data_IF_770788662468
#
_entry.id   IF_770788662468
#
_cell.length_a   1.000
_cell.length_b   1.000
_cell.length_c   1.000
_cell.angle_alpha   90.00
_cell.angle_beta   90.00
_cell.angle_gamma   90.00
#
_symmetry.space_group_name_H-M   'P 1'
#
loop_
_entity.id
_entity.type
_entity.pdbx_description
1 polymer ?
#
# COMPACT_ATOMS: atom_id res chain seq x y z
N UNK A 1 -41.82 33.54 -42.74
CA UNK A 1 -41.02 32.30 -42.61
C UNK A 1 -40.18 32.55 -41.24
N UNK A 2 -40.55 31.85 -39.81
CA UNK A 2 -40.22 32.06 -38.86
C UNK A 2 -38.90 30.90 -38.38
N UNK A 3 -38.03 31.19 -38.54
CA UNK A 3 -37.24 30.40 -37.88
C UNK A 3 -36.95 29.98 -36.91
N UNK A 4 -37.21 29.05 -36.13
CA UNK A 4 -36.67 28.27 -35.11
C UNK A 4 -35.26 27.96 -34.99
N UNK A 5 -34.56 28.74 -33.70
CA UNK A 5 -33.25 28.47 -33.56
C UNK A 5 -33.39 27.68 -31.94
N UNK A 6 -33.22 25.81 -32.64
CA UNK A 6 -32.90 25.39 -31.56
C UNK A 6 -32.01 25.60 -30.48
N UNK A 7 -32.03 26.18 -29.43
CA UNK A 7 -30.90 25.74 -28.09
C UNK A 7 -30.38 24.46 -27.86
N UNK A 8 -29.57 24.07 -28.04
CA UNK A 8 -28.85 22.91 -27.63
C UNK A 8 -28.86 23.19 -26.06
N UNK A 9 -29.02 22.15 -24.79
CA UNK A 9 -28.55 22.05 -23.57
C UNK A 9 -27.69 21.20 -23.61
N UNK A 10 -26.33 21.92 -23.50
CA UNK A 10 -24.71 21.19 -23.41
C UNK A 10 -25.00 21.24 -21.81
N UNK A 11 -25.13 19.98 -21.33
CA UNK A 11 -24.99 19.69 -19.92
C UNK A 11 -23.31 19.62 -19.95
N UNK A 12 -23.45 20.59 -19.23
CA UNK A 12 -21.87 20.57 -19.07
C UNK A 12 -21.74 19.85 -17.65
N UNK A 13 -21.55 18.41 -16.94
CA UNK A 13 -21.46 17.56 -16.24
C UNK A 13 -20.15 17.67 -15.86
N UNK A 14 -20.21 18.17 -15.15
CA UNK A 14 -19.10 18.29 -13.89
C UNK A 14 -19.53 17.31 -12.86
N UNK A 15 -19.16 16.07 -13.22
CA UNK A 15 -19.40 14.98 -12.24
C UNK A 15 -17.63 15.23 -11.81
N UNK A 16 -17.24 15.65 -10.96
CA UNK A 16 -15.88 15.94 -10.18
C UNK A 16 -16.18 14.33 -9.75
N UNK A 17 -15.95 13.57 -10.38
CA UNK A 17 -15.26 11.92 -9.63
C UNK A 17 -13.81 12.61 -9.13
N UNK A 18 -13.77 13.05 -8.07
CA UNK A 18 -12.57 12.96 -7.20
C UNK A 18 -12.05 12.18 -7.03
N UNK A 19 -11.47 11.54 -7.78
CA UNK A 19 -10.67 10.34 -8.77
C UNK A 19 -10.13 10.33 -7.15
N UNK A 20 -10.12 8.59 -6.31
CA UNK A 20 -9.86 7.92 -5.21
C UNK A 20 -8.83 7.60 -5.08
N UNK A 21 -7.54 8.73 -5.29
CA UNK A 21 -6.22 8.97 -5.54
C UNK A 21 -5.56 8.92 -4.06
N UNK A 22 -4.78 7.85 -3.60
CA UNK A 22 -3.80 7.65 -3.06
C UNK A 22 -2.93 9.03 -2.94
N UNK A 23 -3.10 10.01 -2.21
CA UNK A 23 -2.19 10.90 -2.29
C UNK A 23 -0.57 9.97 -0.92
N UNK A 24 0.25 10.11 -1.87
CA UNK A 24 1.87 9.36 -1.04
C UNK A 24 2.56 10.70 -1.39
N UNK A 25 3.82 11.18 -0.41
CA UNK A 25 4.91 11.78 -0.66
C UNK A 25 6.33 10.78 0.18
N UNK A 26 7.15 10.75 -0.17
CA UNK A 26 8.19 10.22 0.25
C UNK A 26 9.47 11.45 1.09
N UNK A 27 9.20 10.83 2.32
CA UNK A 27 10.41 11.50 3.39
C UNK A 27 11.95 11.11 3.44
N UNK A 28 12.75 11.46 2.17
CA UNK A 28 13.65 10.97 1.88
C UNK A 28 15.02 10.60 3.34
N UNK A 29 14.90 11.70 4.11
CA UNK A 29 15.70 11.32 5.22
C UNK A 29 15.77 10.62 5.78
N UNK A 30 14.18 10.47 6.16
CA UNK A 30 13.81 9.43 6.98
C UNK A 30 13.27 8.08 6.60
N UNK A 31 13.65 7.90 5.30
CA UNK A 31 13.12 6.66 4.59
C UNK A 31 11.82 5.97 4.39
N UNK A 32 11.05 6.80 4.64
CA UNK A 32 9.67 6.69 5.28
C UNK A 32 8.72 7.56 3.79
N UNK A 33 7.38 6.36 3.08
CA UNK A 33 6.55 6.80 2.33
C UNK A 33 5.31 7.15 3.53
N UNK A 34 4.68 8.24 3.04
CA UNK A 34 3.60 8.68 4.18
C UNK A 34 2.34 8.63 2.65
N UNK A 35 1.23 8.18 2.72
CA UNK A 35 0.06 8.04 2.35
C UNK A 35 -1.18 8.44 2.72
N UNK A 36 -2.28 9.24 2.32
CA UNK A 36 -3.04 9.37 2.95
C UNK A 36 -4.43 8.44 2.35
N UNK A 37 -5.13 7.75 2.73
CA UNK A 37 -6.33 6.75 2.12
C UNK A 37 -7.56 7.59 2.59
N UNK A 38 -8.99 7.39 1.67
CA UNK A 38 -9.97 8.27 2.14
C UNK A 38 -10.50 6.72 3.49
N UNK A 39 -10.01 5.84 3.49
CA UNK A 39 -10.81 4.98 4.11
C UNK A 39 -9.88 4.28 5.61
N UNK A 40 -8.25 4.43 4.81
CA UNK A 40 -6.93 4.09 5.77
C UNK A 40 -6.66 5.30 6.91
N UNK A 41 -6.67 6.15 6.41
CA UNK A 41 -6.60 7.61 7.17
C UNK A 41 -4.94 7.67 6.55
N UNK A 42 -3.81 8.57 7.41
CA UNK A 42 -3.00 8.70 7.14
C UNK A 42 -2.13 7.39 7.78
N UNK A 43 -1.19 6.60 6.82
CA UNK A 43 -0.59 5.57 6.94
C UNK A 43 0.91 6.16 6.57
N UNK A 44 2.32 5.99 7.14
CA UNK A 44 3.51 5.59 7.07
C UNK A 44 3.95 4.34 7.08
N UNK A 45 4.72 4.06 5.87
CA UNK A 45 5.39 2.95 5.28
C UNK A 45 7.18 3.02 5.58
N UNK A 46 7.64 2.23 6.00
CA UNK A 46 8.73 1.75 6.01
C UNK A 46 9.31 1.64 3.87
N UNK A 47 10.75 2.37 3.47
CA UNK A 47 11.16 2.33 3.11
C UNK A 47 12.53 2.48 2.60
N UNK A 48 13.58 1.69 2.88
CA UNK A 48 15.04 1.51 3.58
C UNK A 48 15.54 0.50 2.88
N UNK A 49 16.72 0.82 2.48
CA UNK A 49 16.93 0.18 1.35
C UNK A 49 17.86 -0.96 1.85
N UNK A 50 18.05 -1.70 3.09
CA UNK A 50 18.39 -2.90 3.44
C UNK A 50 16.22 -3.74 3.64
N UNK A 51 16.41 -4.40 2.62
CA UNK A 51 15.32 -5.14 2.94
C UNK A 51 15.19 -6.86 3.64
N UNK A 52 14.15 -6.85 4.80
CA UNK A 52 14.06 -8.13 5.75
C UNK A 52 13.15 -8.97 4.66
N UNK A 53 13.64 -10.13 5.07
CA UNK A 53 12.51 -11.15 4.34
C UNK A 53 12.44 -12.31 5.77
N UNK A 54 11.55 -13.02 5.91
CA UNK A 54 11.31 -13.96 7.33
C UNK A 54 9.92 -14.93 6.78
N UNK A 55 10.16 -15.87 7.78
CA UNK A 55 8.81 -16.32 8.23
C UNK A 55 7.55 -15.73 8.50
N UNK A 56 6.34 -15.64 8.58
CA UNK A 56 4.89 -14.51 8.58
C UNK A 56 5.37 -14.23 10.55
N UNK A 57 5.82 -15.48 10.91
CA UNK A 57 5.99 -15.27 12.78
C UNK A 57 7.28 -13.82 13.09
N UNK A 58 8.32 -14.15 12.00
CA UNK A 58 9.73 -13.33 12.08
C UNK A 58 9.06 -12.12 11.38
N UNK A 59 8.15 -11.78 10.75
CA UNK A 59 7.32 -10.76 9.91
C UNK A 59 7.01 -9.86 10.97
N UNK A 60 6.34 -10.52 11.89
CA UNK A 60 5.59 -9.55 13.00
C UNK A 60 6.38 -9.52 13.97
N UNK A 61 7.52 -10.19 14.13
CA UNK A 61 8.40 -9.19 15.05
C UNK A 61 9.72 -8.25 14.75
N UNK A 62 9.63 -8.61 13.51
CA UNK A 62 11.13 -7.48 12.76
C UNK A 62 9.77 -6.25 12.91
N UNK A 63 8.83 -6.08 12.73
CA UNK A 63 8.04 -4.92 12.55
C UNK A 63 7.85 -4.10 14.00
N UNK A 64 7.54 -4.95 14.84
CA UNK A 64 7.92 -4.49 16.39
C UNK A 64 8.99 -3.73 17.08
N UNK A 65 9.68 -4.40 16.38
CA UNK A 65 11.06 -3.98 17.19
C UNK A 65 12.14 -2.73 16.21
N UNK A 66 11.93 -3.08 14.63
CA UNK A 66 11.91 -1.34 14.02
C UNK A 66 11.57 0.06 14.73
N UNK A 67 12.65 0.16 14.77
CA UNK A 67 13.01 2.03 15.29
C UNK A 67 13.53 2.42 14.23
N UNK A 68 12.58 2.94 13.42
CA UNK A 68 12.93 4.11 12.21
C UNK A 68 12.25 5.64 12.11
N UNK A 69 12.23 6.53 11.82
CA UNK A 69 12.07 7.86 12.22
C UNK A 69 11.73 8.17 13.31
N UNK A 70 12.38 7.39 14.18
CA UNK A 70 11.76 8.14 15.83
C UNK A 70 10.95 7.12 16.43
N UNK A 71 9.93 6.18 15.70
CA UNK A 71 8.72 5.67 15.53
C UNK A 71 9.17 4.09 15.62
N UNK A 72 8.57 3.61 17.15
CA UNK A 72 8.58 1.65 17.66
C UNK A 72 7.43 1.36 17.79
N UNK A 73 6.20 1.99 17.18
CA UNK A 73 4.87 1.32 16.87
C UNK A 73 4.81 0.74 15.64
N UNK A 74 5.39 0.17 14.84
CA UNK A 74 5.30 -0.28 13.58
C UNK A 74 5.21 -1.55 13.62
N UNK A 75 4.02 -1.67 12.60
CA UNK A 75 3.43 -3.59 12.51
C UNK A 75 3.80 -3.93 11.07
N UNK A 76 3.10 -5.47 10.97
CA UNK A 76 2.77 -5.95 9.89
C UNK A 76 1.33 -4.90 9.90
N UNK A 77 1.34 -4.76 7.86
CA UNK A 77 0.22 -4.46 7.28
C UNK A 77 -0.74 -5.28 7.32
N UNK A 78 -1.91 -4.97 7.27
CA UNK A 78 -3.26 -5.56 6.66
C UNK A 78 -3.18 -5.90 4.66
N UNK A 79 -3.99 -6.50 4.52
CA UNK A 79 -4.15 -7.22 3.43
C UNK A 79 -4.77 -5.78 2.23
N UNK A 80 -5.94 -4.96 3.20
CA UNK A 80 -6.30 -3.53 2.22
C UNK A 80 -5.00 -2.42 2.18
N UNK A 81 -4.22 -2.48 3.50
CA UNK A 81 -2.95 -1.66 3.39
C UNK A 81 -2.03 -1.62 2.66
N UNK A 82 -1.71 -2.99 1.99
CA UNK A 82 -0.73 -3.23 1.47
C UNK A 82 -1.22 -3.30 -0.06
N UNK A 83 -2.72 -3.47 -0.44
CA UNK A 83 -3.45 -2.93 -1.80
C UNK A 83 -3.33 -1.49 -1.95
N UNK A 84 -3.40 -0.91 -0.86
CA UNK A 84 -4.05 0.44 -1.38
C UNK A 84 -2.32 1.10 -1.41
N UNK A 85 -1.34 0.45 -1.88
CA UNK A 85 0.30 0.70 -1.88
C UNK A 85 0.38 -0.06 -3.45
N UNK A 86 0.31 -1.19 -3.87
CA UNK A 86 0.22 -1.56 -5.02
C UNK A 86 0.43 -0.08 -6.53
N UNK A 87 1.31 -0.87 -7.40
CA UNK A 87 1.16 0.04 -8.63
C UNK A 87 -0.12 -0.28 -9.33
N UNK A 88 -0.57 -1.77 -9.55
CA UNK A 88 -1.79 -1.47 -9.34
C UNK A 88 -3.16 -0.15 -9.25
N UNK A 89 -3.17 -0.15 -7.83
CA UNK A 89 -4.17 0.84 -7.08
C UNK A 89 -3.68 2.26 -7.77
N UNK A 90 -2.26 2.44 -7.66
CA UNK A 90 -1.32 4.05 -7.95
C UNK A 90 -0.23 3.87 -8.67
N UNK A 91 -0.07 3.86 -10.30
CA UNK A 91 0.72 3.45 -11.01
C UNK A 91 1.85 4.43 -10.69
N UNK A 92 1.40 5.63 -9.78
CA UNK A 92 2.66 6.91 -9.47
C UNK A 92 3.37 6.51 -8.38
N UNK A 93 3.15 4.99 -7.86
CA UNK A 93 3.46 4.86 -6.59
C UNK A 93 5.45 4.24 -6.45
N UNK A 94 5.26 3.15 -7.65
CA UNK A 94 7.03 2.91 -7.75
C UNK A 94 7.74 3.77 -8.42
N UNK A 95 7.62 5.67 -8.29
CA UNK A 95 8.50 6.52 -8.11
C UNK A 95 8.66 7.11 -6.69
N UNK A 96 7.77 6.52 -5.60
CA UNK A 96 7.62 7.17 -4.63
C UNK A 96 8.17 6.26 -3.54
N UNK A 97 7.90 4.73 -4.01
CA UNK A 97 8.91 3.56 -3.49
C UNK A 97 10.15 3.31 -3.69
N UNK A 98 11.07 3.70 -2.93
CA UNK A 98 12.39 3.98 -3.73
C UNK A 98 13.25 2.32 -3.64
N UNK A 99 12.85 1.74 -2.51
CA UNK A 99 13.62 0.61 -2.16
C UNK A 99 12.45 -0.88 -2.26
N UNK A 100 12.12 -1.16 -3.77
CA UNK A 100 11.41 -2.29 -4.08
C UNK A 100 12.74 -3.42 -4.30
N UNK A 101 12.20 -4.40 -3.95
CA UNK A 101 12.93 -5.38 -4.79
C UNK A 101 12.75 -6.21 -5.65
N UNK A 102 13.38 -6.86 -6.99
CA UNK A 102 12.95 -7.46 -7.67
C UNK A 102 11.56 -7.96 -7.41
N UNK A 103 10.87 -8.13 -7.94
CA UNK A 103 9.35 -8.49 -8.09
C UNK A 103 8.56 -9.28 -6.77
N UNK A 104 8.45 -8.06 -6.02
CA UNK A 104 8.79 -8.65 -4.04
C UNK A 104 6.74 -8.94 -3.43
N UNK A 105 6.93 -10.11 -3.18
CA UNK A 105 5.72 -10.67 -1.93
C UNK A 105 5.64 -10.21 -0.85
N UNK A 106 4.77 -9.34 -0.40
CA UNK A 106 4.98 -9.10 0.87
C UNK A 106 4.04 -9.72 1.93
N UNK A 107 4.26 -9.97 3.01
CA UNK A 107 3.51 -10.33 3.92
C UNK A 107 2.29 -9.28 4.82
N UNK A 108 1.36 -9.71 4.92
CA UNK A 108 0.19 -9.37 5.55
C UNK A 108 0.14 -9.80 6.78
N UNK A 109 -1.00 -9.49 7.70
CA UNK A 109 -0.99 -9.45 9.13
C UNK A 109 -2.17 -10.55 8.92
N UNK A 110 -3.05 -10.66 8.04
CA UNK A 110 -4.06 -11.56 7.79
C UNK A 110 -3.81 -12.95 7.86
N UNK A 111 -3.88 -13.76 9.37
CA UNK A 111 -4.02 -15.01 9.04
C UNK A 111 -5.40 -16.28 9.24
N UNK A 112 -4.60 -17.19 9.02
CA UNK A 112 -5.57 -18.09 8.56
C UNK A 112 -5.25 -19.59 9.58
N UNK A 113 -5.92 -19.52 10.82
CA UNK A 113 -5.25 -20.75 12.06
C UNK A 113 -5.25 -22.11 11.27
N UNK A 114 -6.66 -22.23 10.74
CA UNK A 114 -6.85 -23.48 10.24
C UNK A 114 -5.66 -24.31 9.18
N UNK A 115 -5.47 -23.22 8.63
CA UNK A 115 -4.62 -23.71 7.47
C UNK A 115 -2.54 -23.13 7.90
N UNK A 116 -2.66 -22.85 8.47
CA UNK A 116 -1.48 -22.45 9.35
C UNK A 116 -0.74 -21.82 7.68
N UNK A 117 -1.72 -20.78 7.58
CA UNK A 117 -1.37 -19.58 6.48
C UNK A 117 -1.63 -18.07 6.58
N UNK A 118 -1.10 -17.06 5.82
CA UNK A 118 -1.07 -16.16 5.79
C UNK A 118 -1.07 -15.04 4.47
N UNK A 119 -1.63 -14.33 4.39
CA UNK A 119 -1.48 -13.37 3.16
C UNK A 119 -0.44 -12.68 2.73
N UNK A 120 0.03 -13.26 1.65
CA UNK A 120 0.79 -12.51 0.71
C UNK A 120 0.23 -11.59 -0.71
N UNK A 121 0.93 -10.61 -0.74
CA UNK A 121 0.82 -9.37 -1.87
C UNK A 121 1.58 -9.38 -2.39
N UNK A 122 1.68 -9.34 -3.94
CA UNK A 122 2.90 -9.09 -5.17
C UNK A 122 2.61 -7.13 -5.25
N UNK A 123 3.44 -6.33 -5.06
CA UNK A 123 3.50 -5.02 -5.18
C UNK A 123 2.81 -4.27 -6.40
N UNK A 124 3.61 -5.08 -7.45
CA UNK A 124 3.67 -4.63 -8.91
C UNK A 124 2.14 -4.85 -9.54
N UNK A 125 1.35 -5.64 -9.45
CA UNK A 125 -0.07 -6.01 -9.47
C UNK A 125 -0.96 -6.42 -8.60
N UNK A 126 -0.97 -6.53 -7.37
CA UNK A 126 -1.69 -6.25 -6.21
C UNK A 126 -2.36 -7.87 -6.12
N UNK A 127 -1.57 -8.75 -7.43
CA UNK A 127 -2.01 -10.15 -6.45
C UNK A 127 -1.85 -10.98 -5.45
N UNK A 128 -3.03 -11.31 -4.49
CA UNK A 128 -2.65 -11.48 -3.32
C UNK A 128 -2.83 -13.13 -3.36
N UNK A 129 -2.58 -13.60 -2.11
CA UNK A 129 -2.26 -15.55 -1.93
C UNK A 129 -2.33 -16.08 -0.92
N UNK A 130 -3.23 -16.91 -0.27
CA UNK A 130 -2.84 -17.51 1.17
C UNK A 130 -1.40 -18.43 0.60
N UNK A 131 -0.25 -18.37 1.55
CA UNK A 131 0.68 -18.95 1.78
C UNK A 131 1.12 -19.34 3.35
N UNK A 132 1.66 -21.16 3.22
CA UNK A 132 2.13 -21.23 4.37
C UNK A 132 3.29 -20.64 5.48
N UNK A 133 3.11 -20.06 6.41
CA UNK A 133 3.85 -19.32 7.70
C UNK A 133 5.33 -19.55 7.93
N UNK A 134 5.52 -20.80 7.09
CA UNK A 134 6.76 -21.11 7.33
C UNK A 134 7.65 -20.42 6.23
N UNK A 135 7.19 -20.46 5.19
CA UNK A 135 7.95 -19.62 3.57
C UNK A 135 8.30 -18.29 4.41
N UNK A 136 9.57 -17.51 3.45
CA UNK A 136 9.66 -16.68 4.02
C UNK A 136 9.60 -15.63 2.74
N UNK A 137 8.74 -14.61 3.08
CA UNK A 137 8.93 -13.30 2.01
C UNK A 137 8.74 -12.27 2.53
N UNK A 138 9.15 -11.04 1.43
CA UNK A 138 9.59 -9.78 2.23
C UNK A 138 8.67 -9.40 3.32
N UNK A 139 9.11 -8.35 4.01
CA UNK A 139 8.46 -7.43 5.17
C UNK A 139 8.42 -5.89 4.63
N UNK A 140 7.06 -5.37 4.54
CA UNK A 140 7.30 -3.71 4.36
C UNK A 140 6.12 -3.37 5.74
N UNK A 141 6.95 -2.65 6.81
CA UNK A 141 6.24 -2.36 7.94
C UNK A 141 5.56 -0.97 7.77
N UNK A 142 4.22 -0.76 8.52
CA UNK A 142 3.45 0.09 8.21
C UNK A 142 3.20 0.53 9.77
N UNK A 143 2.75 1.89 10.48
CA UNK A 143 2.11 2.32 11.00
C UNK A 143 1.49 3.77 10.96
N UNK A 144 0.54 4.13 11.66
CA UNK A 144 -0.59 5.65 11.47
C UNK A 144 0.12 6.27 11.73
N UNK A 145 0.30 7.36 11.23
CA UNK A 145 0.80 8.18 11.49
C UNK A 145 0.33 9.80 11.70
#
# INVERSE_FOLDING_TARGET
MKKYIIISLLLCGLLHAEELSTACYRDNDKNVVICSEKKLGRLMWQDEKQSFQGTWEQAQEYCKIVNLAGYRDWRLPTETELLSITERSNPTLNTIFKYIADSPWYWSSNYNANSSSAIIMRFWDGISGWENVSRRFYVRCVRQD
#
